data_IF_927727856030
#
_entry.id   IF_927727856030
#
_cell.length_a   1.000
_cell.length_b   1.000
_cell.length_c   1.000
_cell.angle_alpha   90.00
_cell.angle_beta   90.00
_cell.angle_gamma   90.00
#
_symmetry.space_group_name_H-M   'P 1'
#
loop_
_entity.id
_entity.type
_entity.pdbx_description
1 polymer ?
#
# COMPACT_ATOMS: atom_id res chain seq x y z
N UNK A 1 4.55 -10.10 -25.09
CA UNK A 1 4.55 -8.72 -23.63
C UNK A 1 5.63 -7.70 -23.67
N UNK A 2 5.14 -6.75 -23.54
CA UNK A 2 6.39 -5.33 -23.37
C UNK A 2 6.90 -5.56 -21.80
N UNK A 3 7.73 -5.37 -21.99
CA UNK A 3 8.58 -5.28 -20.28
C UNK A 3 8.66 -4.20 -19.97
N UNK A 4 8.18 -3.63 -18.71
CA UNK A 4 8.37 -2.60 -17.59
C UNK A 4 9.69 -2.66 -16.29
N UNK A 5 10.29 -1.84 -16.53
CA UNK A 5 11.37 -1.67 -15.09
C UNK A 5 10.46 -1.63 -13.93
N UNK A 6 10.18 -2.34 -13.02
CA UNK A 6 9.33 -2.10 -11.40
C UNK A 6 10.65 -1.94 -10.42
N UNK A 7 10.14 -1.04 -9.88
CA UNK A 7 10.88 -1.23 -8.49
C UNK A 7 10.37 -1.98 -7.76
N UNK A 8 10.40 -2.42 -6.69
CA UNK A 8 9.97 -3.30 -5.31
C UNK A 8 11.04 -3.42 -4.66
N UNK A 9 10.78 -3.15 -3.39
CA UNK A 9 11.71 -3.49 -2.52
C UNK A 9 12.20 -5.05 -2.31
N UNK A 10 13.40 -5.68 -1.59
CA UNK A 10 14.21 -6.75 -1.29
C UNK A 10 13.25 -7.58 -0.89
N UNK A 11 12.56 -6.99 0.71
CA UNK A 11 12.28 -8.06 1.27
C UNK A 11 10.48 -8.77 0.78
N UNK A 12 10.55 -9.74 0.72
CA UNK A 12 8.90 -10.13 0.57
C UNK A 12 8.11 -9.63 1.23
N UNK A 13 8.17 -8.60 1.12
CA UNK A 13 6.55 -7.77 1.63
C UNK A 13 5.22 -7.90 0.44
N UNK A 14 4.03 -7.68 1.09
CA UNK A 14 3.05 -8.15 0.54
C UNK A 14 2.94 -7.03 -1.06
N UNK A 15 2.96 -5.92 -0.67
CA UNK A 15 2.90 -4.95 -1.39
C UNK A 15 3.82 -4.93 -2.41
N UNK A 16 4.53 -5.54 -3.18
CA UNK A 16 6.19 -5.55 -3.31
C UNK A 16 5.62 -6.68 -4.90
N UNK A 17 5.03 -8.06 -4.02
CA UNK A 17 4.53 -9.27 -5.01
C UNK A 17 2.85 -8.54 -5.61
N UNK A 18 2.52 -7.22 -4.84
CA UNK A 18 0.95 -7.28 -5.41
C UNK A 18 1.30 -6.29 -6.26
N UNK A 19 2.71 -5.44 -6.15
CA UNK A 19 2.69 -4.25 -7.75
C UNK A 19 3.07 -4.82 -8.64
N UNK A 20 3.37 -6.67 -8.58
CA UNK A 20 4.13 -7.12 -10.14
C UNK A 20 2.83 -8.12 -10.73
N UNK A 21 1.89 -8.08 -9.55
CA UNK A 21 0.88 -9.12 -9.93
C UNK A 21 -0.47 -8.45 -11.08
N UNK A 22 -0.46 -6.99 -10.42
CA UNK A 22 -1.01 -6.07 -10.70
C UNK A 22 -0.77 -5.44 -12.01
N UNK A 23 0.66 -5.27 -12.16
CA UNK A 23 1.04 -4.76 -13.67
C UNK A 23 1.08 -6.11 -14.35
N UNK A 24 1.57 -6.76 -14.25
CA UNK A 24 1.41 -8.52 -15.18
C UNK A 24 0.13 -9.12 -15.78
N UNK A 25 -0.59 -8.86 -14.98
CA UNK A 25 -2.50 -9.27 -15.30
C UNK A 25 -3.65 -8.12 -15.58
N UNK A 26 -3.32 -7.03 -14.72
CA UNK A 26 -4.58 -6.09 -14.98
C UNK A 26 -3.29 -5.32 -16.68
N UNK A 27 -2.10 -4.89 -16.80
CA UNK A 27 -1.86 -4.06 -17.49
C UNK A 27 -1.53 -4.61 -18.86
N UNK A 28 -1.52 -5.94 -18.96
CA UNK A 28 -0.32 -6.83 -20.01
C UNK A 28 0.80 -6.70 -20.16
N UNK A 29 1.71 -6.24 -18.89
CA UNK A 29 3.33 -6.10 -19.11
C UNK A 29 3.98 -7.24 -18.20
N UNK A 30 5.14 -7.27 -18.92
CA UNK A 30 6.23 -8.22 -18.51
C UNK A 30 6.90 -7.50 -17.36
N UNK A 31 7.25 -7.67 -15.77
CA UNK A 31 7.78 -7.15 -14.84
C UNK A 31 9.15 -7.56 -14.87
N UNK A 32 10.11 -6.54 -15.33
CA UNK A 32 11.60 -6.75 -14.64
C UNK A 32 11.97 -6.04 -13.26
N UNK A 33 12.20 -6.60 -12.37
CA UNK A 33 12.81 -5.97 -11.39
C UNK A 33 13.83 -5.30 -11.57
N UNK A 34 14.11 -4.04 -10.79
CA UNK A 34 15.54 -2.68 -11.15
C UNK A 34 15.30 -2.42 -10.01
N UNK A 35 16.57 -1.75 -9.38
CA UNK A 35 16.74 -0.61 -8.51
C UNK A 35 16.07 0.34 -8.64
N UNK A 36 15.86 1.41 -7.84
CA UNK A 36 15.41 2.53 -7.97
C UNK A 36 15.67 3.54 -9.02
N UNK A 37 16.86 3.57 -9.44
CA UNK A 37 17.47 4.41 -10.26
C UNK A 37 17.09 4.13 -11.41
N UNK A 38 17.28 2.95 -11.92
CA UNK A 38 16.89 2.15 -12.93
C UNK A 38 15.72 1.81 -13.34
N UNK A 39 14.48 1.84 -12.61
CA UNK A 39 13.13 1.62 -12.80
C UNK A 39 12.40 2.31 -13.20
N UNK A 40 11.02 2.21 -14.28
CA UNK A 40 10.59 3.13 -15.05
C UNK A 40 9.03 3.69 -14.04
N UNK A 41 9.11 2.62 -13.34
CA UNK A 41 7.81 2.34 -12.03
C UNK A 41 7.86 2.39 -11.09
N UNK A 42 7.19 2.99 -10.25
CA UNK A 42 6.83 2.62 -9.25
C UNK A 42 5.31 2.85 -8.36
N UNK A 43 5.17 1.56 -8.12
CA UNK A 43 3.56 1.29 -8.39
C UNK A 43 2.73 1.30 -6.75
N UNK A 44 3.12 0.03 -5.62
CA UNK A 44 2.37 -0.14 -4.71
C UNK A 44 3.99 0.34 -3.07
N UNK A 45 3.24 0.77 -2.10
CA UNK A 45 4.08 0.68 -1.19
C UNK A 45 4.45 1.49 -0.86
N UNK A 46 5.04 1.54 0.35
CA UNK A 46 5.80 3.09 1.01
C UNK A 46 7.12 3.07 0.34
N UNK A 47 7.34 2.98 -0.86
CA UNK A 47 9.06 3.36 -1.91
C UNK A 47 9.51 4.14 -1.98
N UNK A 48 8.67 5.46 -1.44
CA UNK A 48 9.21 6.82 -2.30
C UNK A 48 10.21 7.07 -1.54
N UNK A 49 10.43 6.53 -0.50
CA UNK A 49 11.73 7.65 0.39
C UNK A 49 13.36 7.07 -0.60
N UNK A 50 13.24 5.84 -0.99
CA UNK A 50 14.54 5.05 -1.64
C UNK A 50 14.62 6.08 -3.17
N UNK A 51 13.53 6.90 -3.27
CA UNK A 51 13.91 7.57 -4.79
C UNK A 51 14.23 9.46 -4.36
N UNK A 52 14.61 9.53 -3.11
CA UNK A 52 15.22 10.45 -2.32
C UNK A 52 16.43 10.33 -1.65
N UNK A 53 16.81 11.91 -1.64
CA UNK A 53 18.60 11.64 -1.41
C UNK A 53 18.34 11.31 0.26
N UNK A 54 19.17 10.50 0.46
CA UNK A 54 19.14 10.25 2.35
C UNK A 54 20.40 10.51 3.07
N UNK A 55 20.09 11.14 3.78
CA UNK A 55 21.23 11.72 4.52
C UNK A 55 22.23 10.81 5.41
N UNK A 56 20.96 9.93 5.89
CA UNK A 56 21.99 9.05 6.83
C UNK A 56 22.39 7.87 5.74
N UNK A 57 23.08 7.87 5.09
CA UNK A 57 23.40 7.31 3.58
C UNK A 57 24.07 8.09 3.06
N UNK A 58 24.62 8.89 3.32
CA UNK A 58 25.30 9.96 1.92
C UNK A 58 25.69 9.50 0.86
N UNK A 59 27.61 8.51 0.87
CA UNK A 59 27.54 7.57 0.22
C UNK A 59 26.75 7.09 -0.56
N UNK A 60 26.10 6.12 -0.58
CA UNK A 60 25.23 5.67 -1.44
C UNK A 60 24.37 6.34 -1.97
N UNK A 61 23.64 7.84 -1.34
CA UNK A 61 22.74 9.04 -1.84
C UNK A 61 23.59 9.57 -3.11
N UNK A 62 24.70 9.50 -2.74
CA UNK A 62 25.78 10.12 -4.48
C UNK A 62 25.76 9.14 -5.47
N UNK A 63 26.37 8.06 -5.18
CA UNK A 63 26.27 6.94 -5.74
C UNK A 63 24.72 7.00 -7.10
N UNK A 64 23.67 6.73 -6.45
CA UNK A 64 22.77 6.98 -6.76
C UNK A 64 22.10 8.27 -7.57
N UNK A 65 22.43 9.53 -7.00
CA UNK A 65 22.13 10.87 -7.22
C UNK A 65 23.26 10.58 -8.79
N UNK A 66 24.31 10.36 -8.93
CA UNK A 66 25.07 10.18 -10.61
C UNK A 66 24.24 9.40 -11.45
N UNK A 67 23.97 8.27 -11.26
CA UNK A 67 23.14 7.07 -11.80
C UNK A 67 21.92 7.93 -12.35
N UNK A 68 20.92 8.07 -11.13
CA UNK A 68 19.80 8.70 -11.43
C UNK A 68 19.97 10.18 -12.20
N UNK A 69 20.75 11.09 -12.12
CA UNK A 69 21.03 12.14 -13.00
C UNK A 69 21.37 11.83 -14.95
N UNK A 70 22.00 10.77 -14.86
CA UNK A 70 22.44 10.12 -16.22
C UNK A 70 20.94 9.48 -16.95
N UNK A 71 20.38 8.89 -16.63
CA UNK A 71 19.22 8.27 -16.66
C UNK A 71 17.94 9.56 -17.14
N UNK A 72 18.00 9.46 -18.37
CA UNK A 72 17.06 10.39 -19.07
C UNK A 72 15.57 10.44 -19.06
N UNK A 73 15.79 8.71 -19.34
CA UNK A 73 13.92 8.27 -19.35
C UNK A 73 13.53 8.72 -18.86
N UNK A 74 11.98 9.04 -18.87
CA UNK A 74 10.62 9.39 -17.24
C UNK A 74 10.69 8.02 -16.73
N UNK A 75 10.46 8.36 -15.12
CA UNK A 75 9.84 7.91 -13.89
C UNK A 75 8.66 7.91 -13.96
N UNK A 76 7.82 6.81 -13.80
CA UNK A 76 6.34 6.98 -13.29
C UNK A 76 5.95 6.63 -12.12
N UNK A 77 5.65 7.46 -11.10
CA UNK A 77 5.33 7.15 -9.50
C UNK A 77 3.12 6.98 -9.99
N UNK A 78 2.88 5.83 -9.80
CA UNK A 78 1.61 5.34 -9.58
C UNK A 78 1.05 4.81 -8.49
N UNK A 79 0.43 5.43 -7.48
CA UNK A 79 0.02 4.70 -6.48
C UNK A 79 0.81 4.59 -5.03
N UNK A 80 2.12 4.83 -5.33
CA UNK A 80 3.11 4.52 -3.96
C UNK A 80 3.02 5.95 -3.44
N UNK A 81 3.90 5.69 -1.79
CA UNK A 81 3.66 6.87 -0.95
C UNK A 81 4.98 6.43 -0.43
N UNK A 82 5.65 7.79 0.89
CA UNK A 82 6.43 8.05 1.72
C UNK A 82 6.06 7.02 2.75
N UNK A 83 7.46 6.39 3.66
CA UNK A 83 7.19 5.79 4.99
C UNK A 83 6.73 6.37 6.26
N UNK A 84 7.28 7.42 6.29
CA UNK A 84 7.57 8.50 7.28
C UNK A 84 7.16 10.17 6.66
N UNK A 85 7.07 10.90 7.72
CA UNK A 85 7.20 12.36 7.47
C UNK A 85 8.84 12.98 7.64
N UNK A 86 9.76 12.25 8.05
CA UNK A 86 11.08 12.70 8.32
C UNK A 86 12.15 12.38 7.17
N UNK A 87 11.31 12.19 5.63
CA UNK A 87 12.37 12.27 4.49
C UNK A 87 13.36 13.33 4.59
N UNK A 88 14.56 13.18 5.12
CA UNK A 88 15.47 14.14 5.33
C UNK A 88 16.04 14.97 3.62
N UNK A 89 15.36 14.14 2.70
CA UNK A 89 16.14 14.14 1.63
C UNK A 89 16.03 15.42 0.57
N UNK A 90 16.72 16.32 0.44
CA UNK A 90 16.45 18.01 -0.23
C UNK A 90 15.90 17.55 -2.27
N UNK A 91 16.15 16.66 -2.33
CA UNK A 91 15.95 15.88 -3.81
C UNK A 91 15.67 15.00 -4.04
N UNK A 92 15.21 14.67 -5.38
CA UNK A 92 14.92 13.61 -5.83
C UNK A 92 16.08 12.92 -6.57
N UNK A 93 16.50 11.72 -6.45
CA UNK A 93 17.79 11.04 -7.17
C UNK A 93 17.69 11.09 -9.08
N UNK A 94 16.42 11.20 -9.43
CA UNK A 94 15.54 11.24 -10.97
C UNK A 94 15.24 12.61 -11.10
N UNK A 95 15.25 13.81 -12.55
CA UNK A 95 15.13 14.64 -12.85
C UNK A 95 13.74 14.36 -13.21
N UNK A 96 13.24 13.58 -14.23
CA UNK A 96 12.49 13.95 -15.11
C UNK A 96 11.03 12.66 -14.43
N UNK A 97 10.38 12.92 -13.19
CA UNK A 97 9.59 12.15 -12.92
C UNK A 97 8.14 12.69 -12.79
N UNK A 98 7.17 11.82 -13.63
CA UNK A 98 5.80 11.55 -13.54
C UNK A 98 5.14 11.46 -12.43
N UNK A 99 4.48 12.07 -11.36
CA UNK A 99 3.46 11.41 -10.67
C UNK A 99 2.05 11.34 -11.17
N UNK A 100 1.73 10.16 -11.76
CA UNK A 100 0.61 9.74 -12.48
C UNK A 100 -0.51 9.84 -11.37
N UNK A 101 -0.04 8.86 -9.76
CA UNK A 101 -1.22 8.62 -8.83
C UNK A 101 0.07 8.84 -7.63
N UNK A 102 -0.66 9.10 -6.63
CA UNK A 102 0.36 9.10 -5.49
C UNK A 102 -0.65 8.36 -4.02
N UNK A 103 -0.07 7.90 -3.39
CA UNK A 103 -1.21 7.19 -2.06
C UNK A 103 -2.10 8.14 -1.78
N UNK A 104 -1.67 9.17 -1.35
CA UNK A 104 -2.55 10.42 -0.96
C UNK A 104 -1.91 11.71 -0.66
N UNK A 105 -2.71 12.93 0.37
CA UNK A 105 -2.83 13.87 0.05
C UNK A 105 -0.90 14.54 1.01
N UNK A 106 -0.72 13.58 1.69
CA UNK A 106 0.60 13.54 2.10
C UNK A 106 1.90 13.71 1.55
N UNK A 107 1.71 12.45 1.22
CA UNK A 107 2.75 12.28 -0.19
C UNK A 107 2.70 13.26 -1.26
N UNK A 108 2.01 13.89 -1.49
CA UNK A 108 1.60 15.10 -2.43
C UNK A 108 2.44 16.05 -2.28
N UNK A 109 1.82 16.57 -0.75
CA UNK A 109 2.55 17.75 -0.35
C UNK A 109 4.18 17.29 0.13
N UNK A 110 4.31 16.62 0.60
CA UNK A 110 5.97 16.33 0.34
C UNK A 110 6.63 16.01 -0.67
N UNK A 111 6.31 15.54 -1.88
CA UNK A 111 6.71 15.40 -3.28
C UNK A 111 6.94 16.95 -3.45
N UNK A 112 6.11 17.95 -3.38
CA UNK A 112 6.13 19.29 -3.93
C UNK A 112 7.41 20.31 -2.71
N UNK A 113 6.69 19.97 -1.88
CA UNK A 113 7.74 20.35 -0.83
C UNK A 113 9.25 20.14 -1.57
N UNK A 114 9.68 18.96 -1.88
CA UNK A 114 11.14 18.31 -2.65
C UNK A 114 11.46 19.33 -3.57
N UNK A 115 10.31 19.03 -4.61
CA UNK A 115 10.31 19.41 -5.94
C UNK A 115 10.12 20.98 -6.04
N UNK A 116 9.97 21.95 -4.99
CA UNK A 116 10.00 23.52 -4.85
C UNK A 116 8.39 24.18 -5.71
N UNK A 117 7.44 23.18 -6.63
CA UNK A 117 6.79 23.46 -7.19
C UNK A 117 5.58 22.38 -7.20
N UNK A 118 4.26 22.64 -7.35
CA UNK A 118 2.86 21.84 -7.58
C UNK A 118 2.75 20.96 -8.16
N UNK A 119 2.34 19.23 -8.04
CA UNK A 119 1.66 18.28 -8.43
C UNK A 119 0.63 18.62 -8.55
N UNK A 120 0.05 17.25 -9.96
CA UNK A 120 -1.61 16.98 -9.81
C UNK A 120 -1.83 15.78 -10.28
N UNK A 121 -1.44 15.07 -9.28
CA UNK A 121 -1.75 13.08 -9.13
C UNK A 121 -3.21 13.00 -8.82
N UNK A 122 -3.80 11.77 -9.24
CA UNK A 122 -4.60 11.13 -8.56
C UNK A 122 -4.21 10.68 -7.41
N UNK A 123 -5.12 10.63 -6.30
CA UNK A 123 -4.72 9.63 -5.17
C UNK A 123 -5.59 8.21 -5.02
N UNK A 124 -4.44 7.32 -4.93
CA UNK A 124 -5.19 6.09 -3.92
C UNK A 124 -3.26 5.20 -4.35
N UNK A 125 -3.85 3.96 -2.98
CA UNK A 125 -2.64 2.67 -3.26
C UNK A 125 -3.09 2.44 -4.59
N UNK A 126 -2.18 1.89 -5.59
CA UNK A 126 -2.69 0.88 -6.34
C UNK A 126 -2.58 -0.62 -5.90
N UNK A 127 -2.90 -1.05 -4.67
CA UNK A 127 -3.27 -2.12 -4.02
C UNK A 127 -4.65 -1.88 -4.36
N UNK A 128 -5.57 -1.16 -4.19
CA UNK A 128 -6.90 -0.83 -4.12
C UNK A 128 -7.51 -1.97 -4.87
N UNK A 129 -6.35 -1.93 -6.50
CA UNK A 129 -6.97 -3.19 -7.51
C UNK A 129 -6.54 -4.40 -7.28
N UNK A 130 -6.56 -5.16 -5.97
CA UNK A 130 -6.10 -6.18 -5.56
C UNK A 130 -7.33 -7.22 -6.10
N UNK A 131 -8.72 -6.73 -5.64
CA UNK A 131 -9.77 -7.58 -6.08
C UNK A 131 -9.70 -7.97 -7.75
N UNK A 132 -9.39 -7.16 -8.59
CA UNK A 132 -9.88 -7.07 -10.49
C UNK A 132 -8.94 -8.73 -10.29
N UNK A 133 -7.87 -8.95 -9.18
CA UNK A 133 -7.41 -10.09 -9.19
C UNK A 133 -8.06 -11.58 -9.35
N UNK A 134 -8.46 -11.52 -8.42
CA UNK A 134 -9.88 -12.68 -8.13
C UNK A 134 -10.94 -12.55 -8.55
N UNK A 135 -11.69 -11.32 -9.70
CA UNK A 135 -13.26 -10.86 -9.72
C UNK A 135 -13.74 -11.65 -10.44
N UNK A 136 -13.24 -12.99 -11.34
CA UNK A 136 -14.20 -13.89 -11.76
C UNK A 136 -14.63 -15.02 -10.85
N UNK A 137 -13.86 -14.79 -9.59
CA UNK A 137 -14.44 -15.99 -8.11
C UNK A 137 -14.99 -15.30 -7.55
N UNK A 138 -15.32 -13.52 -7.62
CA UNK A 138 -15.93 -13.23 -6.40
C UNK A 138 -17.85 -13.02 -6.65
N UNK A 139 -18.71 -13.13 -5.83
CA UNK A 139 -18.56 -13.19 -4.57
C UNK A 139 -18.11 -14.69 -3.96
N UNK A 140 -17.11 -14.51 -2.83
CA UNK A 140 -16.53 -15.59 -2.25
C UNK A 140 -17.33 -15.91 -1.42
N UNK A 141 -17.62 -16.79 -0.32
CA UNK A 141 -18.92 -17.30 0.36
C UNK A 141 -17.88 -17.24 1.82
N UNK A 142 -18.79 -16.27 2.62
CA UNK A 142 -17.98 -15.86 4.17
C UNK A 142 -17.59 -17.14 4.88
N UNK A 143 -16.53 -17.39 5.02
CA UNK A 143 -16.06 -18.57 6.30
C UNK A 143 -15.98 -17.75 7.95
N UNK A 144 -15.55 -17.28 7.83
CA UNK A 144 -15.04 -16.20 9.30
C UNK A 144 -15.59 -14.88 9.45
N UNK A 145 -15.94 -14.68 10.49
CA UNK A 145 -16.35 -13.51 10.87
C UNK A 145 -15.30 -12.37 11.15
N UNK A 146 -14.37 -13.06 11.58
CA UNK A 146 -13.14 -12.08 11.51
C UNK A 146 -11.90 -12.48 10.97
N UNK A 147 -11.15 -11.69 10.08
CA UNK A 147 -9.85 -12.06 9.66
C UNK A 147 -9.34 -10.97 10.40
N UNK A 148 -7.51 -11.60 10.88
CA UNK A 148 -6.60 -11.02 11.67
C UNK A 148 -5.31 -10.86 11.00
N UNK A 149 -4.79 -9.71 10.56
CA UNK A 149 -3.84 -9.46 9.72
C UNK A 149 -2.98 -8.55 10.45
N UNK A 150 -1.80 -9.65 10.90
CA UNK A 150 -0.94 -9.16 11.64
C UNK A 150 0.52 -8.42 10.40
N UNK A 151 0.91 -7.75 10.81
CA UNK A 151 2.01 -7.10 9.96
C UNK A 151 3.19 -8.04 10.47
N UNK A 152 3.91 -8.15 9.60
CA UNK A 152 4.98 -9.26 9.61
C UNK A 152 5.87 -9.47 11.23
N UNK A 153 6.26 -7.73 11.30
CA UNK A 153 7.14 -7.55 12.78
C UNK A 153 6.22 -8.13 13.91
N UNK A 154 5.05 -8.16 13.81
CA UNK A 154 4.13 -8.71 14.87
C UNK A 154 3.34 -10.28 14.77
N UNK A 155 3.77 -10.84 13.46
CA UNK A 155 3.16 -12.34 13.34
C UNK A 155 3.49 -13.03 14.87
N UNK A 156 4.58 -12.94 15.02
CA UNK A 156 4.55 -14.13 16.09
C UNK A 156 4.13 -13.28 17.61
N UNK A 157 3.57 -12.20 17.69
CA UNK A 157 3.36 -11.42 18.92
C UNK A 157 2.13 -12.33 19.35
N UNK A 158 1.93 -13.04 20.75
CA UNK A 158 1.61 -13.30 21.90
C UNK A 158 -0.42 -12.39 21.34
N UNK A 159 -0.29 -11.18 21.48
CA UNK A 159 -1.43 -10.48 21.22
C UNK A 159 -2.38 -10.95 19.66
N UNK A 160 -1.36 -11.38 19.10
CA UNK A 160 -2.26 -12.13 17.79
C UNK A 160 -3.23 -13.15 18.23
N UNK A 161 -2.83 -13.87 18.70
CA UNK A 161 -3.42 -15.46 19.17
C UNK A 161 -4.22 -15.25 20.12
N UNK A 162 -3.88 -13.97 21.58
CA UNK A 162 -4.95 -13.74 22.07
C UNK A 162 -6.41 -13.09 21.50
N UNK A 163 -6.27 -12.24 20.41
CA UNK A 163 -7.30 -11.45 19.56
C UNK A 163 -7.96 -12.73 19.01
N UNK A 164 -7.10 -13.72 18.63
CA UNK A 164 -7.91 -15.16 17.65
C UNK A 164 -8.51 -15.92 18.45
N UNK A 165 -8.32 -16.07 19.88
CA UNK A 165 -9.20 -16.75 20.79
C UNK A 165 -9.95 -16.36 21.58
N UNK A 166 -10.38 -14.65 21.40
CA UNK A 166 -11.72 -14.25 21.93
C UNK A 166 -11.94 -13.71 20.92
N UNK A 167 -11.76 -13.37 19.84
CA UNK A 167 -13.01 -13.20 18.80
C UNK A 167 -13.65 -14.27 18.49
N UNK A 168 -14.79 -14.32 17.91
CA UNK A 168 -15.87 -15.43 17.61
C UNK A 168 -15.08 -15.84 16.21
N UNK A 169 -15.25 -16.72 15.64
CA UNK A 169 -14.70 -17.24 14.57
C UNK A 169 -13.73 -16.16 13.54
N UNK A 170 -12.94 -16.65 14.28
CA UNK A 170 -11.57 -15.60 13.44
C UNK A 170 -10.39 -16.61 13.18
N UNK A 171 -9.56 -15.98 12.00
CA UNK A 171 -9.04 -16.53 11.11
C UNK A 171 -7.39 -15.53 11.07
N UNK A 172 -6.60 -16.32 11.47
CA UNK A 172 -5.40 -15.10 11.13
C UNK A 172 -4.26 -15.98 9.52
N UNK A 173 -4.33 -14.30 9.03
CA UNK A 173 -4.02 -14.11 7.41
C UNK A 173 -2.54 -13.73 7.54
N UNK A 174 -1.64 -14.48 7.28
CA UNK A 174 -0.13 -14.34 6.96
C UNK A 174 -0.25 -13.45 5.26
N UNK A 175 0.08 -12.02 5.25
CA UNK A 175 0.67 -11.01 4.11
C UNK A 175 1.32 -11.78 3.16
N UNK A 176 2.55 -12.34 3.76
CA UNK A 176 3.13 -13.31 3.05
C UNK A 176 3.38 -14.28 1.98
N UNK A 177 2.05 -14.64 2.24
CA UNK A 177 0.92 -15.50 1.58
C UNK A 177 1.30 -15.35 0.08
N UNK A 178 0.90 -16.33 -1.07
CA UNK A 178 0.77 -16.04 -2.88
C UNK A 178 -0.40 -14.38 -2.54
N UNK A 179 0.09 -13.43 -3.31
CA UNK A 179 -0.96 -12.45 -3.35
C UNK A 179 -2.63 -12.94 -3.87
N UNK A 180 -2.97 -13.75 -4.38
CA UNK A 180 -4.10 -14.04 -4.77
C UNK A 180 -5.20 -14.82 -3.68
N UNK A 181 -4.16 -15.89 -2.86
CA UNK A 181 -4.91 -16.55 -1.81
C UNK A 181 -5.11 -15.49 -0.78
N UNK A 182 -4.19 -14.99 -0.37
CA UNK A 182 -4.30 -13.55 0.64
C UNK A 182 -5.54 -12.76 0.79
N UNK A 183 -5.97 -12.49 -0.72
CA UNK A 183 -6.86 -11.91 -1.28
C UNK A 183 -8.56 -12.63 -1.32
N UNK A 184 -8.16 -13.93 -1.69
CA UNK A 184 -9.11 -15.38 -1.32
C UNK A 184 -9.47 -15.17 0.54
N UNK A 185 -8.45 -15.27 1.16
CA UNK A 185 -8.97 -15.28 2.47
C UNK A 185 -9.08 -14.17 3.21
N UNK A 186 -8.67 -12.68 2.85
CA UNK A 186 -9.48 -11.70 3.10
C UNK A 186 -11.36 -11.73 2.96
N UNK A 187 -11.53 -12.00 1.50
CA UNK A 187 -12.65 -12.07 0.81
C UNK A 187 -13.74 -12.95 1.61
N UNK A 188 -13.08 -14.00 2.34
CA UNK A 188 -14.23 -14.82 3.38
C UNK A 188 -14.24 -14.67 5.02
N UNK A 189 -13.69 -13.24 4.69
CA UNK A 189 -14.05 -12.71 6.79
C UNK A 189 -14.87 -11.25 6.23
N UNK A 190 -16.02 -11.52 6.98
CA UNK A 190 -16.82 -10.39 7.11
C UNK A 190 -16.22 -9.01 7.23
N UNK A 191 -15.76 -9.34 8.90
CA UNK A 191 -14.69 -8.09 9.25
C UNK A 191 -13.16 -8.30 9.59
N UNK A 192 -12.06 -7.38 8.87
CA UNK A 192 -11.00 -7.33 9.02
C UNK A 192 -10.27 -6.57 10.31
N UNK A 193 -9.25 -7.03 11.15
CA UNK A 193 -8.48 -5.96 11.77
C UNK A 193 -6.94 -6.56 11.53
N UNK A 194 -6.19 -5.09 10.96
CA UNK A 194 -5.17 -5.57 10.39
C UNK A 194 -4.07 -4.69 11.17
N UNK A 195 -3.00 -5.11 11.21
CA UNK A 195 -1.75 -4.13 11.95
C UNK A 195 -0.49 -3.58 10.58
N UNK A 196 -1.18 -4.79 9.38
CA UNK A 196 -0.85 -4.51 8.06
C UNK A 196 -1.61 -3.71 6.97
N UNK A 197 -0.68 -2.48 6.47
CA UNK A 197 -1.55 -1.50 5.88
C UNK A 197 -2.05 -2.02 4.55
N UNK A 198 -1.13 -3.31 3.57
CA UNK A 198 -2.04 -3.80 2.19
C UNK A 198 -3.12 -4.53 2.75
N UNK A 199 -3.06 -5.09 4.45
CA UNK A 199 -4.39 -6.30 4.59
C UNK A 199 -5.52 -4.98 4.76
N UNK A 200 -5.14 -3.84 4.81
CA UNK A 200 -6.20 -2.73 5.13
C UNK A 200 -6.91 -2.53 3.69
N UNK A 201 -5.71 -1.81 2.83
CA UNK A 201 -6.57 -1.38 1.09
C UNK A 201 -6.87 -2.39 0.64
N UNK A 202 -6.56 -4.32 0.66
CA UNK A 202 -7.06 -5.19 0.26
C UNK A 202 -8.19 -5.56 0.44
N UNK A 203 -8.48 -5.56 1.75
CA UNK A 203 -10.23 -5.47 2.44
C UNK A 203 -10.94 -4.31 1.57
N UNK A 204 -10.76 -3.28 1.76
CA UNK A 204 -11.39 -2.22 1.10
C UNK A 204 -11.50 -2.73 -0.18
N UNK A 205 -10.59 -2.87 -0.92
CA UNK A 205 -10.51 -3.33 -2.25
C UNK A 205 -11.83 -4.32 -2.69
N UNK A 206 -12.02 -5.21 -1.75
CA UNK A 206 -12.64 -6.55 -1.69
C UNK A 206 -14.47 -5.75 -0.62
N UNK A 207 -14.94 -4.61 -0.51
CA UNK A 207 -15.64 -3.92 0.14
C UNK A 207 -15.76 -4.88 1.53
N UNK A 208 -14.68 -5.14 2.65
CA UNK A 208 -14.52 -6.23 3.44
C UNK A 208 -14.44 -4.77 4.67
N UNK A 209 -15.43 -4.14 5.30
CA UNK A 209 -14.91 -3.43 6.70
C UNK A 209 -13.57 -3.72 7.42
N UNK A 210 -12.68 -2.85 7.54
CA UNK A 210 -11.62 -3.03 8.21
C UNK A 210 -11.60 -1.54 9.18
N UNK A 211 -10.15 -1.94 10.19
CA UNK A 211 -10.09 -1.34 11.29
C UNK A 211 -8.43 -1.47 11.39
N UNK A 212 -8.01 -0.57 11.44
CA UNK A 212 -6.19 -0.61 11.47
C UNK A 212 -6.09 -0.50 13.63
N UNK A 213 -5.51 -2.17 13.98
CA UNK A 213 -4.89 -2.11 14.53
C UNK A 213 -3.36 -2.20 15.06
N UNK A 214 -2.97 -1.37 16.63
CA UNK A 214 -1.07 -1.87 16.52
C UNK A 214 -1.02 -2.55 17.79
N UNK A 215 -0.11 -3.34 16.75
CA UNK A 215 0.41 -4.17 17.97
C UNK A 215 1.21 -3.99 18.98
N UNK A 216 2.34 -3.42 18.30
CA UNK A 216 3.70 -2.64 18.13
C UNK A 216 4.44 -1.51 18.49
N UNK A 217 5.13 -0.52 18.84
CA UNK A 217 5.78 -0.13 18.05
C UNK A 217 7.29 0.00 17.08
N UNK A 218 6.97 -1.08 17.35
CA UNK A 218 7.92 -1.58 15.56
C UNK A 218 7.78 -1.41 14.46
N UNK A 219 6.10 -1.23 13.78
CA UNK A 219 5.79 -0.61 12.40
C UNK A 219 6.47 0.65 12.20
N UNK A 220 7.19 0.72 11.47
CA UNK A 220 7.88 1.70 10.95
C UNK A 220 6.91 2.39 9.82
N UNK A 221 6.98 3.84 10.37
CA UNK A 221 6.29 4.91 9.68
C UNK A 221 5.12 6.07 10.38
N UNK A 222 5.78 5.78 12.12
CA UNK A 222 4.64 6.77 12.87
C UNK A 222 3.07 7.01 12.49
N UNK A 223 2.79 5.79 12.07
CA UNK A 223 1.00 6.13 11.47
C UNK A 223 1.38 6.47 10.16
N UNK A 224 2.64 7.73 9.63
CA UNK A 224 2.09 8.87 8.43
C UNK A 224 1.81 7.51 7.14
N UNK A 225 2.03 6.39 6.87
CA UNK A 225 1.72 5.64 5.43
C UNK A 225 0.15 5.90 5.73
N UNK A 226 -0.77 5.30 6.75
CA UNK A 226 -2.12 4.78 7.00
C UNK A 226 -2.55 6.29 6.95
N UNK A 227 -2.04 7.17 7.95
CA UNK A 227 -2.72 8.38 7.39
C UNK A 227 -2.81 9.11 6.32
N UNK A 228 -1.74 9.24 5.38
CA UNK A 228 -1.77 9.34 3.88
C UNK A 228 -2.62 8.67 3.22
N UNK A 229 -2.83 6.95 3.60
CA UNK A 229 -4.02 6.25 2.60
C UNK A 229 -5.28 7.06 2.71
N UNK A 230 -5.59 7.14 4.26
CA UNK A 230 -6.85 7.57 4.56
C UNK A 230 -7.24 8.80 3.89
N UNK A 231 -6.15 9.65 3.81
CA UNK A 231 -6.61 11.53 3.02
C UNK A 231 -6.74 11.28 1.89
N UNK A 232 -6.35 10.11 1.01
CA UNK A 232 -7.00 9.76 -0.21
C UNK A 232 -8.60 10.32 -0.37
N UNK A 233 -9.25 9.25 0.94
CA UNK A 233 -11.16 9.18 0.63
C UNK A 233 -11.12 10.47 1.68
N UNK A 234 -10.51 11.61 1.91
CA UNK A 234 -10.98 12.58 2.76
C UNK A 234 -11.10 12.09 4.01
N UNK A 235 -10.94 10.82 4.29
CA UNK A 235 -10.90 10.71 6.09
C UNK A 235 -10.05 10.91 6.86
N UNK A 236 -10.27 11.12 8.18
CA UNK A 236 -9.38 10.48 9.32
C UNK A 236 -8.61 9.43 9.73
N UNK A 237 -7.78 9.11 10.07
CA UNK A 237 -7.18 8.14 10.35
C UNK A 237 -7.29 7.45 11.60
N UNK A 238 -8.01 6.45 12.22
CA UNK A 238 -8.06 5.95 13.29
C UNK A 238 -7.44 4.77 13.36
N UNK A 239 -7.26 4.14 14.83
CA UNK A 239 -6.45 3.07 15.13
C UNK A 239 -6.66 2.84 16.34
N UNK A 240 -6.23 1.50 16.95
CA UNK A 240 -6.87 0.76 18.23
C UNK A 240 -5.18 0.38 18.55
N UNK A 241 -4.26 0.58 19.87
CA UNK A 241 -3.78 0.05 20.13
C UNK A 241 -4.07 -1.16 21.20
N UNK A 242 -4.25 -2.36 20.79
CA UNK A 242 -4.69 -3.34 21.07
C UNK A 242 -3.89 -3.74 22.12
N UNK A 243 -2.78 -3.68 22.98
CA UNK A 243 -1.84 -4.07 24.21
C UNK A 243 -2.41 -3.35 25.01
N UNK A 244 -2.87 -1.62 25.10
CA UNK A 244 -3.30 -1.01 25.80
C UNK A 244 -4.73 -0.95 25.69
N UNK A 245 -5.68 -1.99 25.39
CA UNK A 245 -7.09 -1.88 25.19
C UNK A 245 -7.88 -3.50 25.29
N UNK A 246 -8.96 -3.37 26.40
CA UNK A 246 -9.57 -4.01 25.78
C UNK A 246 -10.08 -4.57 24.22
N UNK A 247 -10.12 -6.33 23.89
CA UNK A 247 -10.28 -6.59 22.85
C UNK A 247 -11.71 -6.89 22.72
N UNK A 248 -12.43 -7.16 23.73
CA UNK A 248 -13.75 -6.48 23.49
C UNK A 248 -14.84 -5.38 22.65
N UNK A 249 -14.02 -4.66 22.55
CA UNK A 249 -14.31 -3.65 22.03
C UNK A 249 -14.86 -3.72 20.42
N UNK A 250 -14.03 -5.16 20.02
CA UNK A 250 -14.20 -5.29 18.50
C UNK A 250 -15.69 -6.40 18.50
N UNK A 251 -16.51 -5.51 17.79
CA UNK A 251 -18.14 -6.06 17.96
C UNK A 251 -18.69 -5.38 15.98
N UNK A 252 -19.50 -5.93 15.81
CA UNK A 252 -20.44 -5.73 14.54
C UNK A 252 -20.77 -4.68 14.74
N UNK A 253 -21.19 -3.88 15.94
CA UNK A 253 -21.47 -2.76 16.60
C UNK A 253 -20.35 -1.73 15.80
N UNK A 254 -19.39 -2.03 16.56
CA UNK A 254 -17.88 -1.20 16.76
C UNK A 254 -17.29 -1.06 15.06
N UNK A 255 -17.85 -2.15 14.48
CA UNK A 255 -17.35 -2.03 13.19
C UNK A 255 -18.50 -0.95 11.84
N UNK A 256 -19.18 -1.40 12.11
CA UNK A 256 -21.03 -0.42 11.87
C UNK A 256 -20.25 1.67 12.15
N UNK A 257 -19.74 1.55 13.22
CA UNK A 257 -19.96 2.73 13.80
C UNK A 257 -18.18 3.74 13.30
N UNK A 258 -17.68 2.81 12.98
CA UNK A 258 -16.15 3.38 12.57
C UNK A 258 -15.27 3.44 11.47
N UNK A 259 -15.99 2.10 10.38
CA UNK A 259 -15.85 1.98 9.23
C UNK A 259 -16.69 3.30 8.37
N UNK A 260 -15.96 3.70 7.80
CA UNK A 260 -16.24 5.47 6.89
C UNK A 260 -16.02 5.21 4.84
N UNK A 261 -14.80 4.13 5.00
CA UNK A 261 -14.98 4.08 3.72
C UNK A 261 -16.18 3.37 2.96
N UNK A 262 -16.63 3.87 2.12
CA UNK A 262 -18.02 3.36 1.39
C UNK A 262 -17.80 2.72 -0.44
N UNK A 263 -18.42 1.76 -0.62
CA UNK A 263 -18.27 0.76 -2.02
C UNK A 263 -17.95 1.52 -2.84
N UNK A 264 -18.75 3.23 -3.18
CA UNK A 264 -18.51 4.11 -4.11
C UNK A 264 -17.05 4.81 -4.07
N UNK A 265 -16.14 5.57 -3.34
CA UNK A 265 -15.08 5.51 -2.58
C UNK A 265 -14.60 4.36 -3.61
N UNK A 266 -14.30 3.33 -3.16
CA UNK A 266 -13.25 2.49 -3.20
C UNK A 266 -13.04 2.47 -4.90
N UNK A 267 -14.89 2.07 -5.44
CA UNK A 267 -15.08 2.05 -7.25
C UNK A 267 -14.77 3.32 -8.04
N UNK A 268 -14.38 4.50 -7.45
CA UNK A 268 -14.32 6.02 -7.68
C UNK A 268 -12.83 5.57 -7.79
N UNK A 269 -12.18 5.36 -6.82
CA UNK A 269 -10.66 4.99 -6.52
C UNK A 269 -10.12 3.97 -7.66
N UNK A 270 -10.45 3.09 -7.50
CA UNK A 270 -10.21 2.15 -8.53
C UNK A 270 -10.26 2.28 -10.03
N UNK A 271 -11.04 3.41 -10.25
CA UNK A 271 -11.39 4.05 -11.35
C UNK A 271 -10.35 4.48 -12.11
N UNK A 272 -10.09 5.76 -10.94
CA UNK A 272 -9.22 6.83 -11.08
C UNK A 272 -7.55 5.88 -11.14
N UNK A 273 -7.54 4.95 -10.33
CA UNK A 273 -6.33 4.10 -10.28
C UNK A 273 -5.85 3.60 -11.91
N UNK A 274 -6.96 3.33 -12.24
CA UNK A 274 -6.61 2.52 -13.67
C UNK A 274 -6.72 3.63 -15.13
N UNK A 275 -7.08 4.17 -14.83
CA UNK A 275 -7.36 5.58 -15.62
C UNK A 275 -5.87 6.56 -15.57
N UNK A 276 -5.02 6.05 -14.37
CA UNK A 276 -4.00 7.11 -14.18
C UNK A 276 -2.39 6.25 -14.29
N UNK A 277 -3.18 4.79 -14.85
CA UNK A 277 -1.74 3.86 -14.94
C UNK A 277 -1.00 4.94 -16.48
N UNK A 278 0.29 4.94 -16.28
CA UNK A 278 0.78 5.58 -17.17
C UNK A 278 0.56 4.89 -18.65
N UNK A 279 0.12 5.67 -19.41
CA UNK A 279 -0.30 4.84 -20.66
C UNK A 279 0.86 4.43 -21.86
N UNK A 280 1.88 5.59 -21.49
CA UNK A 280 3.26 5.04 -22.63
C UNK A 280 4.07 4.19 -21.77
N UNK A 281 3.84 3.54 -20.61
CA UNK A 281 4.22 2.01 -20.63
C UNK A 281 3.39 0.84 -21.20
N UNK A 282 2.45 1.45 -21.69
CA UNK A 282 1.63 0.39 -22.33
C UNK A 282 1.70 0.39 -24.15
N UNK A 283 1.91 2.21 -24.81
CA UNK A 283 2.31 2.24 -25.86
C UNK A 283 3.70 2.36 -26.20
N UNK A 284 4.46 1.41 -26.78
CA UNK A 284 5.50 1.42 -27.34
C UNK A 284 5.84 0.71 -28.14
#
# INVERSE_FOLDING_TARGET
>A
MKKVKLFYAANKNMGDELSKVIVEELFHLKVEKKITVSSDLFAIGSILDGTVFNKKAPAQSVVKMILGRTNRTPVYIWGSGFITNDTEGPFFYRKNIRFRAVRGKLTQQKAEDILGEPIQPMYGDAGILASELVKKELPIEKKYKWGIIPHFVDKNHPAVETLRENLPNSFVIDVRNEPKDVIREIAKCEYVLSSSMHGLIIADSLNVPNHHIVITDKVIGDNFKFRDYYSAFGLEHHFTNIVENDWAIFSEKFMKETYEVTENMVEKMKEDMKNSFPKELLND
#
